data_IF_537450034824
#
_entry.id   IF_537450034824
#
_cell.length_a   1.000
_cell.length_b   1.000
_cell.length_c   1.000
_cell.angle_alpha   90.00
_cell.angle_beta   90.00
_cell.angle_gamma   90.00
#
_symmetry.space_group_name_H-M   'P 1'
#
loop_
_entity.id
_entity.type
_entity.pdbx_description
1 polymer ?
#
# COMPACT_ATOMS: atom_id res chain seq x y z
N UNK A 1 -26.23 31.08 0.79
CA UNK A 1 -25.48 30.99 2.06
C UNK A 1 -23.77 31.74 2.01
N UNK A 2 -23.51 32.62 2.54
CA UNK A 2 -21.63 32.69 2.39
C UNK A 2 -21.10 31.31 2.61
N UNK A 3 -19.89 31.02 1.55
CA UNK A 3 -19.84 29.67 1.85
C UNK A 3 -18.35 30.13 2.75
N UNK A 4 -18.20 29.17 4.13
CA UNK A 4 -16.94 29.09 4.99
C UNK A 4 -15.77 29.52 4.94
N UNK A 5 -15.15 29.99 5.51
CA UNK A 5 -13.97 30.84 5.64
C UNK A 5 -13.10 29.20 5.62
N UNK A 6 -12.25 29.16 4.42
CA UNK A 6 -11.35 27.67 4.05
C UNK A 6 -10.23 28.07 5.25
N UNK A 7 -9.53 28.56 5.26
CA UNK A 7 -8.62 28.96 6.67
C UNK A 7 -8.86 28.87 7.55
N UNK A 8 -10.07 29.61 8.17
CA UNK A 8 -10.55 30.07 9.55
C UNK A 8 -10.96 28.28 10.24
N UNK A 9 -11.49 27.13 8.78
CA UNK A 9 -11.55 26.11 8.65
C UNK A 9 -10.40 25.00 9.40
N UNK A 10 -9.54 25.26 8.75
CA UNK A 10 -8.60 24.81 9.07
C UNK A 10 -7.50 24.72 10.21
N UNK A 11 -7.69 25.80 10.70
CA UNK A 11 -7.48 26.90 11.91
C UNK A 11 -8.09 25.94 12.83
N UNK A 12 -9.26 25.58 12.74
CA UNK A 12 -10.10 24.73 13.85
C UNK A 12 -9.77 23.16 13.88
N UNK A 13 -9.62 22.63 12.64
CA UNK A 13 -9.22 21.63 12.42
C UNK A 13 -7.70 20.97 13.37
N UNK A 14 -6.59 21.60 13.47
CA UNK A 14 -5.79 21.83 13.76
C UNK A 14 -5.90 22.41 15.02
N UNK A 15 -6.43 22.80 15.70
CA UNK A 15 -6.97 23.07 17.56
C UNK A 15 -7.78 21.65 17.91
N UNK A 16 -8.09 20.93 16.91
CA UNK A 16 -9.03 19.44 17.34
C UNK A 16 -10.20 20.10 17.69
N UNK A 17 -10.71 21.62 17.35
CA UNK A 17 -12.36 21.99 18.33
C UNK A 17 -13.37 22.18 16.79
N UNK A 18 -13.05 21.00 15.93
CA UNK A 18 -14.22 21.10 14.59
C UNK A 18 -15.40 20.97 15.16
N UNK A 19 -16.45 21.58 14.49
CA UNK A 19 -17.75 20.96 15.17
C UNK A 19 -18.16 20.52 13.97
N UNK A 20 -19.71 19.90 14.07
CA UNK A 20 -19.75 19.31 13.01
C UNK A 20 -20.51 20.05 11.93
N UNK A 21 -20.92 21.75 12.48
CA UNK A 21 -20.69 22.38 11.19
C UNK A 21 -19.34 22.76 10.36
N UNK A 22 -18.02 22.24 10.73
CA UNK A 22 -17.21 22.53 10.18
C UNK A 22 -17.21 21.18 9.31
N UNK A 23 -17.59 19.86 9.38
CA UNK A 23 -17.56 18.67 8.91
C UNK A 23 -18.27 18.58 7.99
N UNK A 24 -19.75 19.79 7.88
CA UNK A 24 -20.54 19.77 6.99
C UNK A 24 -19.75 20.84 5.72
N UNK A 25 -19.53 21.77 5.85
CA UNK A 25 -18.48 23.03 5.67
C UNK A 25 -17.53 22.35 4.62
N UNK A 26 -16.65 21.31 5.00
CA UNK A 26 -15.29 21.22 4.31
C UNK A 26 -15.64 19.60 3.43
N UNK A 27 -17.27 19.38 3.36
CA UNK A 27 -17.84 18.38 2.69
C UNK A 27 -18.12 19.22 1.29
N UNK A 28 -18.73 20.08 1.42
CA UNK A 28 -18.89 21.33 0.49
C UNK A 28 -17.79 21.35 -0.47
N UNK A 29 -16.72 21.74 0.25
CA UNK A 29 -15.57 22.28 -0.29
C UNK A 29 -15.03 20.60 -1.27
N UNK A 30 -14.86 19.88 -0.29
CA UNK A 30 -14.46 18.93 -1.00
C UNK A 30 -15.37 18.39 -2.38
N UNK A 31 -16.86 18.48 -2.07
CA UNK A 31 -17.90 18.34 -3.18
C UNK A 31 -17.48 19.31 -4.62
N UNK A 32 -17.13 20.87 -4.43
CA UNK A 32 -16.43 21.93 -5.12
C UNK A 32 -15.45 21.66 -5.72
N UNK A 33 -14.10 21.01 -5.06
CA UNK A 33 -13.00 21.17 -5.62
C UNK A 33 -12.73 19.66 -5.44
N UNK A 34 -13.03 18.45 -5.66
CA UNK A 34 -12.56 17.15 -5.60
C UNK A 34 -10.93 16.52 -5.80
N UNK A 35 -10.11 17.41 -6.38
CA UNK A 35 -9.03 17.32 -6.27
C UNK A 35 -8.28 18.41 -5.36
N UNK A 36 -8.72 19.16 -4.33
CA UNK A 36 -7.68 19.61 -3.44
C UNK A 36 -7.52 18.88 -2.27
N UNK A 37 -6.38 18.66 -2.02
CA UNK A 37 -5.63 17.52 -1.01
C UNK A 37 -5.54 17.29 0.47
N UNK A 38 -5.79 19.64 0.53
CA UNK A 38 -5.65 20.04 1.76
C UNK A 38 -7.37 19.72 2.31
N UNK A 39 -8.23 20.10 1.37
CA UNK A 39 -9.86 20.08 2.07
C UNK A 39 -10.01 18.32 2.51
N UNK A 40 -9.34 17.29 1.86
CA UNK A 40 -9.39 15.90 2.36
C UNK A 40 -8.38 15.59 3.17
N UNK A 41 -7.32 16.29 3.67
CA UNK A 41 -6.79 16.04 4.80
C UNK A 41 -7.63 16.25 6.16
N UNK A 42 -8.12 17.76 5.93
CA UNK A 42 -8.98 18.77 6.62
C UNK A 42 -10.17 17.82 7.54
N UNK A 43 -10.87 17.24 6.21
CA UNK A 43 -11.91 16.51 6.12
C UNK A 43 -12.23 15.07 7.12
N UNK A 44 -10.55 14.24 6.55
CA UNK A 44 -10.39 13.30 7.30
C UNK A 44 -9.99 13.43 8.82
N UNK A 45 -8.78 14.76 9.27
CA UNK A 45 -9.20 14.92 10.17
C UNK A 45 -10.44 14.95 11.26
N UNK A 46 -11.35 15.93 10.69
CA UNK A 46 -11.92 16.12 11.13
C UNK A 46 -13.38 15.29 11.54
N UNK A 47 -13.40 13.89 10.15
CA UNK A 47 -13.79 12.48 10.61
C UNK A 47 -13.29 12.03 11.90
N UNK A 48 -11.82 12.32 12.13
CA UNK A 48 -11.51 11.06 13.28
C UNK A 48 -11.97 12.06 14.54
N UNK A 49 -12.34 13.18 14.95
CA UNK A 49 -12.38 13.98 15.62
C UNK A 49 -13.90 13.27 15.82
N UNK A 50 -14.43 13.32 15.37
CA UNK A 50 -16.48 13.29 15.38
C UNK A 50 -16.32 11.39 15.28
N UNK A 51 -15.54 10.95 15.35
CA UNK A 51 -15.14 9.36 15.80
C UNK A 51 -16.18 8.68 14.64
N UNK A 52 -15.95 9.04 13.59
CA UNK A 52 -16.34 8.26 11.80
C UNK A 52 -15.06 7.78 11.43
N UNK A 53 -14.60 6.83 11.65
CA UNK A 53 -13.26 6.19 11.35
C UNK A 53 -13.28 5.53 9.90
N UNK A 54 -14.49 5.09 9.18
CA UNK A 54 -14.43 4.52 7.98
C UNK A 54 -14.74 5.78 7.09
N UNK A 55 -15.02 6.84 7.38
CA UNK A 55 -15.30 7.92 6.51
C UNK A 55 -13.59 9.06 6.36
N UNK A 56 -13.54 8.76 7.62
CA UNK A 56 -11.87 9.35 7.73
C UNK A 56 -10.76 8.64 7.07
N UNK A 57 -11.00 7.41 6.58
CA UNK A 57 -10.25 6.22 6.09
C UNK A 57 -10.25 6.74 4.47
N UNK A 58 -11.55 6.95 4.08
CA UNK A 58 -11.61 6.83 2.65
C UNK A 58 -11.29 8.25 2.13
N UNK A 59 -10.94 9.20 3.15
CA UNK A 59 -10.77 10.84 2.43
C UNK A 59 -9.50 11.01 2.72
N UNK A 60 -8.92 10.10 3.95
CA UNK A 60 -7.11 9.33 3.40
C UNK A 60 -6.66 9.28 2.36
N UNK A 61 -7.07 7.71 2.27
CA UNK A 61 -7.44 6.95 0.68
C UNK A 61 -7.06 8.05 -0.15
N UNK A 62 -8.29 9.02 -0.65
CA UNK A 62 -8.35 10.08 -1.65
C UNK A 62 -7.14 11.06 -1.61
N UNK A 63 -6.64 11.53 0.00
CA UNK A 63 -5.51 12.09 -0.40
C UNK A 63 -4.24 11.53 -0.80
N UNK A 64 -4.12 9.78 -0.59
CA UNK A 64 -3.28 9.09 -1.27
C UNK A 64 -2.88 9.56 -2.42
N UNK A 65 -4.01 9.19 -3.17
CA UNK A 65 -4.23 9.30 -4.83
C UNK A 65 -3.81 10.45 -4.75
N UNK A 66 -4.20 11.91 -4.66
CA UNK A 66 -4.10 13.18 -5.25
C UNK A 66 -2.28 13.33 -4.95
N UNK A 67 -1.79 13.05 -3.40
CA UNK A 67 -0.25 13.31 -3.28
C UNK A 67 0.07 11.83 -2.70
N UNK A 68 0.59 10.90 -3.67
CA UNK A 68 1.34 9.70 -2.76
C UNK A 68 2.66 10.31 -2.65
N UNK A 69 3.21 9.81 -1.23
CA UNK A 69 3.96 9.93 -0.28
C UNK A 69 3.78 10.63 0.81
N UNK A 70 3.09 12.03 0.88
CA UNK A 70 2.58 12.64 1.87
C UNK A 70 3.15 11.78 3.20
N UNK A 71 3.72 12.63 4.04
CA UNK A 71 4.16 11.54 5.73
C UNK A 71 2.63 11.40 6.38
N UNK A 72 1.88 13.14 6.44
CA UNK A 72 0.72 13.16 6.88
C UNK A 72 -0.63 12.25 6.74
N UNK A 73 -0.83 11.92 5.04
CA UNK A 73 -1.52 10.92 4.89
C UNK A 73 -1.01 9.66 5.37
N UNK A 74 0.22 9.17 4.91
CA UNK A 74 0.65 7.65 5.48
C UNK A 74 0.41 7.51 6.89
N UNK A 75 0.60 8.59 8.15
CA UNK A 75 0.17 8.51 9.59
C UNK A 75 -1.13 8.50 9.47
N UNK A 76 -1.95 9.43 9.27
CA UNK A 76 -3.72 9.35 9.28
C UNK A 76 -4.11 8.23 8.83
N UNK A 77 -3.37 7.16 7.89
CA UNK A 77 -3.83 5.53 7.68
C UNK A 77 -3.68 4.93 8.77
N UNK A 78 -2.36 5.03 8.87
CA UNK A 78 -1.87 3.92 9.95
C UNK A 78 -2.93 4.43 11.02
N UNK A 79 -2.96 5.71 11.76
CA UNK A 79 -3.91 5.89 12.98
C UNK A 79 -5.52 4.95 12.63
N UNK A 80 -5.87 5.35 11.49
CA UNK A 80 -7.19 5.09 11.28
C UNK A 80 -7.26 3.23 10.94
N UNK A 81 -5.87 2.87 10.29
CA UNK A 81 -6.22 1.51 10.28
C UNK A 81 -6.19 0.47 11.79
N UNK A 82 -5.29 1.56 13.14
CA UNK A 82 -5.38 0.41 13.82
C UNK A 82 -6.33 0.55 14.73
N UNK A 83 -7.66 1.34 14.36
CA UNK A 83 -8.92 1.77 15.13
C UNK A 83 -9.77 0.33 15.49
N UNK A 84 -10.00 -0.69 14.84
CA UNK A 84 -11.16 -1.65 14.35
C UNK A 84 -10.60 -2.99 15.19
N UNK A 85 -9.68 -2.89 15.73
CA UNK A 85 -9.20 -4.21 16.60
C UNK A 85 -9.34 -4.59 18.09
N UNK A 86 -9.43 -3.38 18.54
CA UNK A 86 -9.60 -3.39 19.91
C UNK A 86 -10.71 -3.42 20.56
N UNK A 87 -11.79 -3.24 19.84
CA UNK A 87 -13.33 -3.32 20.33
C UNK A 87 -13.96 -4.70 19.73
N UNK A 88 -13.43 -5.43 18.66
CA UNK A 88 -12.95 -6.64 18.08
C UNK A 88 -13.02 -7.50 19.40
N UNK A 89 -11.26 -7.23 20.19
CA UNK A 89 -10.90 -8.24 21.10
C UNK A 89 -11.72 -7.78 22.19
N UNK A 90 -12.73 -7.03 22.35
CA UNK A 90 -14.04 -7.24 23.37
C UNK A 90 -15.30 -8.05 23.41
N UNK A 91 -15.19 -8.48 22.42
CA UNK A 91 -16.15 -10.03 22.40
C UNK A 91 -15.27 -10.85 23.23
N UNK A 92 -15.46 -11.06 24.60
CA UNK A 92 -15.45 -12.09 25.21
C UNK A 92 -15.76 -13.17 24.60
N UNK A 93 -15.40 -14.18 24.30
CA UNK A 93 -16.11 -15.79 23.67
C UNK A 93 -16.21 -15.96 25.34
N UNK A 94 -17.76 -16.36 25.68
CA UNK A 94 -17.57 -16.92 27.45
C UNK A 94 -16.57 -18.54 27.16
N UNK A 95 -16.08 -18.25 27.96
CA UNK A 95 -14.72 -19.60 28.42
C UNK A 95 -15.79 -20.67 28.70
N UNK A 96 -16.87 -21.14 29.09
CA UNK A 96 -18.03 -21.73 29.10
C UNK A 96 -18.91 -22.86 28.04
N UNK A 97 -17.92 -23.29 27.34
CA UNK A 97 -17.50 -24.84 26.36
C UNK A 97 -16.59 -25.29 26.78
N UNK A 98 -16.41 -25.67 27.87
CA UNK A 98 -15.12 -27.15 27.90
C UNK A 98 -15.98 -28.09 28.04
N UNK A 99 -16.02 -29.01 27.54
CA UNK A 99 -15.97 -30.85 28.10
C UNK A 99 -17.16 -31.14 28.23
N UNK A 100 -17.49 -32.33 28.35
CA UNK A 100 -16.94 -33.91 29.02
C UNK A 100 -16.35 -34.34 27.43
N UNK A 101 -15.65 -35.34 28.03
CA UNK A 101 -15.08 -36.74 27.94
C UNK A 101 -14.94 -37.47 26.55
N UNK A 102 -13.05 -37.93 26.44
CA UNK A 102 -13.06 -39.62 26.14
C UNK A 102 -11.85 -39.74 26.65
N UNK A 103 -11.22 -40.54 27.88
CA UNK A 103 -10.40 -41.22 28.06
C UNK A 103 -9.72 -42.14 27.33
N UNK A 104 -8.05 -42.20 27.19
CA UNK A 104 -7.66 -43.32 27.34
C UNK A 104 -6.09 -42.50 26.72
N UNK A 105 -5.10 -42.55 27.94
CA UNK A 105 -3.89 -44.07 28.09
C UNK A 105 -2.74 -43.14 28.05
N UNK A 106 -1.71 -42.72 28.82
CA UNK A 106 -0.55 -43.18 29.54
C UNK A 106 0.74 -43.66 27.81
N UNK A 107 1.96 -43.32 28.01
CA UNK A 107 3.23 -43.17 29.44
C UNK A 107 4.04 -42.52 28.88
N UNK A 108 5.05 -42.36 30.15
CA UNK A 108 6.36 -41.74 29.88
C UNK A 108 7.28 -40.65 29.00
N UNK A 109 7.74 -39.65 29.95
CA UNK A 109 8.41 -40.38 31.07
C UNK A 109 9.16 -38.87 31.47
N UNK A 110 9.34 -38.45 32.97
CA UNK A 110 10.18 -38.34 33.61
C UNK A 110 11.53 -37.49 33.28
N UNK A 111 11.60 -36.39 33.74
CA UNK A 111 12.86 -35.50 33.91
C UNK A 111 12.99 -34.01 34.15
N UNK A 112 12.52 -33.62 35.04
CA UNK A 112 13.35 -33.01 36.36
C UNK A 112 14.21 -31.95 36.18
N UNK A 113 14.24 -30.71 36.71
CA UNK A 113 14.76 -29.67 37.38
C UNK A 113 15.48 -28.51 36.31
N UNK A 114 15.89 -27.25 36.00
CA UNK A 114 15.41 -26.25 37.60
C UNK A 114 15.37 -25.12 37.24
N UNK A 115 15.01 -23.96 38.24
CA UNK A 115 15.24 -22.53 38.18
C UNK A 115 16.44 -22.73 37.86
N UNK A 116 16.68 -21.17 37.01
CA UNK A 116 18.04 -20.39 37.33
C UNK A 116 17.57 -19.32 36.61
N UNK A 117 16.82 -17.85 36.76
CA UNK A 117 16.79 -16.93 36.13
C UNK A 117 18.13 -16.10 35.99
N UNK A 118 19.02 -15.74 35.48
CA UNK A 118 19.36 -14.57 35.87
C UNK A 118 19.60 -13.63 34.24
N UNK A 119 19.18 -12.05 34.45
CA UNK A 119 19.79 -11.15 34.08
C UNK A 119 19.85 -10.87 32.79
N UNK A 120 18.96 -9.38 32.14
CA UNK A 120 19.71 -8.37 30.98
C UNK A 120 20.83 -8.38 30.65
N UNK A 121 21.26 -8.21 29.37
CA UNK A 121 22.56 -7.12 29.24
C UNK A 121 21.59 -5.86 28.81
N UNK A 122 21.67 -4.69 29.44
CA UNK A 122 21.84 -3.21 29.17
C UNK A 122 22.86 -2.81 27.85
N UNK A 123 22.47 -1.20 27.34
CA UNK A 123 22.90 -0.73 26.05
C UNK A 123 24.06 -0.75 25.92
N UNK A 124 24.77 0.31 25.06
CA UNK A 124 26.48 0.66 25.02
C UNK A 124 27.64 -0.33 24.45
N UNK A 125 27.18 -0.41 23.57
CA UNK A 125 28.82 -0.35 22.34
C UNK A 125 28.84 0.67 21.47
N UNK A 126 28.69 1.71 21.31
CA UNK A 126 29.39 3.18 21.31
C UNK A 126 30.70 2.78 20.83
N UNK A 127 31.42 2.32 19.74
CA UNK A 127 32.83 2.43 19.18
C UNK A 127 33.69 3.60 19.40
N UNK A 128 34.16 4.25 20.31
CA UNK A 128 35.23 5.11 20.34
C UNK A 128 36.24 4.61 19.24
N UNK A 129 35.54 5.16 18.18
CA UNK A 129 36.93 5.64 16.74
C UNK A 129 37.87 6.60 18.05
N UNK A 130 39.35 6.24 17.51
CA UNK A 130 40.36 6.92 18.76
C UNK A 130 40.37 8.24 17.60
N UNK A 131 41.28 9.35 18.47
CA UNK A 131 41.18 10.67 17.80
C UNK A 131 41.96 10.80 16.74
N UNK A 132 43.12 9.91 16.24
CA UNK A 132 43.91 9.85 15.09
C UNK A 132 43.26 9.55 13.97
N UNK A 133 42.10 8.75 13.73
CA UNK A 133 41.05 8.10 12.56
C UNK A 133 40.77 9.41 12.00
N UNK A 134 39.83 10.15 13.12
CA UNK A 134 39.36 11.20 12.70
C UNK A 134 40.20 12.18 11.95
N UNK A 135 41.35 12.26 12.54
CA UNK A 135 42.06 13.27 11.25
C UNK A 135 42.74 12.97 10.59
N UNK A 136 42.50 11.76 10.43
CA UNK A 136 43.14 11.46 8.98
C UNK A 136 42.13 11.68 8.15
N UNK A 137 40.90 11.10 7.99
CA UNK A 137 39.23 11.31 7.84
C UNK A 137 38.92 12.86 7.25
N UNK A 138 39.71 13.87 8.11
CA UNK A 138 39.33 15.16 7.81
C UNK A 138 40.81 15.62 6.33
N UNK A 139 41.69 15.12 6.01
CA UNK A 139 42.62 15.13 5.20
C UNK A 139 42.20 14.96 4.05
N UNK A 140 41.85 13.38 3.90
CA UNK A 140 41.35 12.81 2.50
C UNK A 140 39.55 13.90 2.02
N UNK A 141 38.73 14.10 3.15
CA UNK A 141 37.56 14.67 2.42
C UNK A 141 38.07 16.60 1.75
N UNK A 142 38.77 16.93 2.29
CA UNK A 142 39.75 18.02 2.01
C UNK A 142 40.11 18.10 0.73
N UNK A 143 40.98 17.00 0.31
CA UNK A 143 41.06 16.82 -1.08
C UNK A 143 40.39 15.84 -2.10
N UNK A 144 39.18 15.38 -1.36
CA UNK A 144 38.13 15.27 -2.89
C UNK A 144 37.47 16.25 -3.27
N UNK A 145 37.40 17.56 -2.31
CA UNK A 145 36.17 18.93 -2.59
C UNK A 145 37.03 19.77 -3.54
N UNK A 146 38.53 19.73 -3.23
CA UNK A 146 39.55 20.34 -4.18
C UNK A 146 39.19 19.84 -5.42
N UNK A 147 39.46 18.60 -6.02
CA UNK A 147 39.33 17.62 -7.19
C UNK A 147 37.33 17.72 -7.99
N UNK A 148 37.09 18.11 -7.23
CA UNK A 148 35.52 18.08 -7.82
C UNK A 148 35.10 19.62 -8.29
N UNK A 149 35.93 20.62 -8.25
CA UNK A 149 36.08 21.94 -7.86
C UNK A 149 36.57 22.31 -9.68
N UNK A 150 37.37 21.35 -10.05
CA UNK A 150 37.91 21.92 -11.25
C UNK A 150 37.59 20.67 -12.56
N UNK A 151 36.04 20.35 -12.42
CA UNK A 151 35.64 19.54 -13.56
C UNK A 151 34.24 19.96 -13.77
N UNK A 152 33.65 21.69 -14.17
CA UNK A 152 32.69 22.23 -14.47
C UNK A 152 32.80 22.28 -16.13
N UNK A 153 32.99 21.65 -17.28
CA UNK A 153 32.39 21.58 -18.58
C UNK A 153 30.99 22.45 -18.70
N UNK A 154 31.63 23.36 -19.33
CA UNK A 154 30.36 24.42 -19.93
C UNK A 154 29.28 23.81 -20.58
N UNK A 155 28.58 23.54 -20.27
CA UNK A 155 27.30 22.72 -20.69
C UNK A 155 26.05 23.30 -20.25
N UNK A 156 25.61 24.64 -19.60
CA UNK A 156 24.52 25.10 -19.15
C UNK A 156 24.03 26.46 -19.80
N UNK A 157 23.89 26.05 -21.42
CA UNK A 157 22.93 26.43 -22.39
C UNK A 157 22.12 25.77 -23.59
N UNK A 158 22.09 24.48 -23.36
CA UNK A 158 21.22 24.00 -23.91
C UNK A 158 19.74 23.15 -23.26
N UNK A 159 19.66 23.44 -21.84
CA UNK A 159 18.55 22.46 -21.55
C UNK A 159 17.45 24.38 -21.80
N UNK A 160 17.41 25.17 -21.17
CA UNK A 160 16.58 26.17 -21.81
C UNK A 160 15.81 26.11 -23.14
N UNK A 161 16.32 25.46 -24.25
CA UNK A 161 15.91 25.25 -25.50
C UNK A 161 14.91 24.18 -25.60
N UNK A 162 15.37 23.16 -24.81
CA UNK A 162 14.64 21.99 -24.85
C UNK A 162 12.84 21.82 -24.21
N UNK A 163 12.62 23.04 -23.44
CA UNK A 163 11.36 23.14 -22.45
C UNK A 163 10.60 23.79 -23.39
N UNK A 164 10.76 24.58 -24.30
CA UNK A 164 9.42 25.10 -25.58
C UNK A 164 9.23 24.07 -26.19
N UNK A 165 10.21 23.02 -26.81
CA UNK A 165 9.63 21.62 -27.13
C UNK A 165 9.15 20.78 -26.61
N UNK A 166 9.67 20.40 -25.40
CA UNK A 166 8.23 19.89 -24.12
C UNK A 166 7.31 20.34 -24.20
N UNK A 167 7.05 21.96 -24.04
CA UNK A 167 5.99 22.42 -23.66
C UNK A 167 5.44 22.03 -24.84
N UNK A 168 5.77 22.06 -26.24
CA UNK A 168 4.76 21.87 -27.55
C UNK A 168 4.43 20.43 -27.59
N UNK A 169 5.06 19.05 -27.21
CA UNK A 169 5.12 17.72 -27.31
C UNK A 169 4.10 17.41 -26.38
N UNK A 170 3.29 18.58 -25.20
CA UNK A 170 2.72 18.20 -24.12
C UNK A 170 1.17 18.42 -24.41
N UNK A 171 1.38 19.95 -25.18
CA UNK A 171 0.21 20.75 -25.68
C UNK A 171 -0.26 19.89 -26.69
N UNK A 172 0.57 18.96 -27.79
CA UNK A 172 -0.18 18.19 -28.55
C UNK A 172 -0.90 16.62 -28.25
N UNK A 173 0.18 16.26 -27.20
CA UNK A 173 -0.58 15.52 -26.17
C UNK A 173 -1.74 15.17 -25.60
N UNK A 174 -2.36 16.59 -25.52
CA UNK A 174 -3.49 16.43 -24.45
C UNK A 174 -4.60 15.80 -25.49
N UNK A 175 -4.86 14.94 -24.39
CA UNK A 175 -5.93 13.79 -24.85
C UNK A 175 -7.40 14.73 -24.34
N UNK A 176 -8.29 14.96 -25.64
CA UNK A 176 -9.16 15.82 -25.77
C UNK A 176 -10.07 14.88 -24.59
N UNK A 177 -10.83 15.60 -24.13
CA UNK A 177 -11.64 15.23 -22.86
C UNK A 177 -12.96 14.34 -23.78
N UNK A 178 -12.87 13.07 -23.38
CA UNK A 178 -14.38 11.91 -23.53
C UNK A 178 -15.21 12.99 -23.85
N UNK A 179 -16.08 12.40 -25.43
CA UNK A 179 -17.33 13.31 -25.37
C UNK A 179 -18.01 13.17 -24.29
N UNK A 180 -19.12 13.88 -24.25
CA UNK A 180 -20.48 13.50 -23.58
C UNK A 180 -21.00 12.49 -23.48
N UNK A 181 -20.82 11.14 -22.62
CA UNK A 181 -21.55 9.38 -22.85
C UNK A 181 -23.01 9.74 -23.17
N UNK A 182 -23.56 11.16 -23.38
CA UNK A 182 -24.87 11.00 -24.18
C UNK A 182 -24.37 11.32 -25.77
N UNK A 183 -23.21 11.49 -26.29
CA UNK A 183 -22.49 11.52 -27.79
C UNK A 183 -21.93 10.24 -28.12
N UNK A 184 -20.96 9.09 -27.44
CA UNK A 184 -20.78 8.22 -27.31
C UNK A 184 -21.59 7.27 -28.18
N UNK A 185 -21.00 6.83 -29.19
CA UNK A 185 -21.86 5.56 -29.97
C UNK A 185 -21.98 4.35 -28.83
N UNK A 186 -23.08 4.04 -29.06
CA UNK A 186 -23.98 2.39 -28.11
C UNK A 186 -22.84 2.26 -27.86
N UNK A 187 -22.24 1.37 -26.37
CA UNK A 187 -21.34 0.70 -26.01
C UNK A 187 -21.43 -1.12 -27.53
N UNK A 188 -23.33 -1.28 -27.33
CA UNK A 188 -23.31 -2.16 -28.45
C UNK A 188 -23.25 -2.33 -30.05
N UNK A 189 -22.95 -0.63 -30.45
CA UNK A 189 -22.48 -0.57 -31.77
C UNK A 189 -21.05 -0.19 -32.32
N UNK A 190 -20.11 -0.29 -30.89
CA UNK A 190 -18.96 -0.44 -30.91
C UNK A 190 -18.61 -1.53 -31.74
N UNK A 191 -17.78 -2.00 -32.62
CA UNK A 191 -17.07 -3.57 -33.01
C UNK A 191 -16.41 -3.41 -31.71
N UNK A 192 -16.66 -4.86 -31.03
CA UNK A 192 -15.59 -5.35 -30.08
C UNK A 192 -14.37 -5.58 -30.80
N UNK A 193 -13.05 -5.31 -29.82
CA UNK A 193 -11.90 -5.56 -30.23
C UNK A 193 -12.15 -6.88 -30.41
N UNK A 194 -11.79 -7.28 -31.63
CA UNK A 194 -11.50 -8.66 -31.91
C UNK A 194 -10.08 -9.22 -31.00
N UNK A 195 -10.37 -9.51 -30.05
CA UNK A 195 -9.34 -10.27 -29.00
C UNK A 195 -9.85 -11.43 -29.36
N UNK A 196 -9.12 -12.28 -30.24
CA UNK A 196 -9.15 -13.73 -30.61
C UNK A 196 -9.29 -14.40 -28.99
N UNK A 197 -10.25 -15.10 -28.60
CA UNK A 197 -10.16 -14.95 -27.37
C UNK A 197 -9.06 -16.82 -26.98
N UNK A 198 -8.47 -17.37 -27.91
CA UNK A 198 -7.51 -18.01 -28.19
C UNK A 198 -6.11 -17.41 -27.61
N UNK A 199 -6.03 -15.76 -27.86
CA UNK A 199 -4.71 -14.97 -27.64
C UNK A 199 -4.48 -15.04 -25.93
N UNK A 200 -5.86 -14.63 -25.08
CA UNK A 200 -5.58 -14.78 -23.78
C UNK A 200 -5.12 -15.84 -22.82
N UNK A 201 -5.93 -17.13 -23.61
CA UNK A 201 -5.65 -18.33 -22.66
C UNK A 201 -4.15 -18.77 -22.76
N UNK A 202 -3.20 -18.09 -23.59
CA UNK A 202 -1.67 -18.56 -23.71
C UNK A 202 -0.57 -17.85 -22.40
N UNK A 203 -1.52 -16.50 -22.54
CA UNK A 203 -0.66 -16.26 -20.95
C UNK A 203 -0.92 -16.71 -19.58
N UNK A 204 -0.16 -17.40 -19.32
CA UNK A 204 -0.10 -18.18 -18.07
C UNK A 204 1.14 -17.53 -17.61
N UNK A 205 0.26 -16.60 -16.19
CA UNK A 205 1.71 -16.45 -15.16
C UNK A 205 1.90 -16.57 -13.66
N UNK A 206 1.90 -16.59 -12.87
CA UNK A 206 2.38 -17.02 -11.32
C UNK A 206 0.91 -16.38 -10.92
N UNK A 207 1.08 -15.12 -11.00
CA UNK A 207 0.20 -14.05 -10.49
C UNK A 207 -1.31 -14.90 -10.41
N UNK A 208 -1.61 -14.85 -11.80
CA UNK A 208 -2.97 -15.83 -12.42
C UNK A 208 -3.22 -17.06 -11.74
N UNK A 209 -2.27 -17.95 -11.55
CA UNK A 209 -2.57 -19.28 -10.97
C UNK A 209 -2.99 -18.90 -9.32
N UNK A 210 -2.42 -17.69 -8.71
CA UNK A 210 -2.55 -16.94 -7.19
C UNK A 210 -4.20 -16.68 -7.07
N UNK A 211 -5.11 -16.13 -8.68
CA UNK A 211 -6.00 -15.24 -8.29
C UNK A 211 -6.86 -16.61 -8.71
N UNK A 212 -6.55 -17.48 -9.29
CA UNK A 212 -7.45 -19.09 -9.49
C UNK A 212 -7.72 -19.44 -8.34
N UNK A 213 -6.34 -20.00 -7.47
CA UNK A 213 -6.21 -20.20 -6.34
C UNK A 213 -6.96 -19.49 -5.09
N UNK A 214 -7.38 -18.47 -5.03
CA UNK A 214 -7.89 -17.23 -4.68
C UNK A 214 -9.55 -16.81 -4.47
N UNK A 215 -9.82 -17.26 -5.57
CA UNK A 215 -11.22 -17.61 -6.47
C UNK A 215 -11.76 -19.19 -5.73
N UNK A 216 -11.20 -20.18 -5.50
CA UNK A 216 -11.76 -21.31 -5.23
C UNK A 216 -11.92 -22.43 -6.46
N UNK A 217 -11.36 -22.03 -7.52
CA UNK A 217 -10.92 -22.26 -8.50
C UNK A 217 -9.78 -23.29 -8.78
N UNK A 218 -9.36 -24.12 -7.97
CA UNK A 218 -8.59 -25.38 -7.54
C UNK A 218 -8.12 -25.89 -8.79
N UNK A 219 -9.01 -26.15 -10.09
CA UNK A 219 -9.14 -26.99 -11.34
C UNK A 219 -8.54 -26.34 -12.12
N UNK A 220 -8.75 -25.02 -12.27
CA UNK A 220 -8.00 -24.18 -13.41
C UNK A 220 -6.69 -23.57 -12.67
N UNK A 221 -6.15 -23.44 -11.52
CA UNK A 221 -5.15 -22.99 -10.57
C UNK A 221 -4.22 -24.56 -11.12
N UNK A 222 -4.66 -25.18 -10.79
CA UNK A 222 -3.72 -26.48 -11.42
C UNK A 222 -3.10 -26.29 -12.59
N UNK A 223 -3.95 -26.44 -13.45
CA UNK A 223 -3.27 -26.18 -15.06
C UNK A 223 -2.72 -24.75 -15.32
N UNK A 224 -3.02 -24.17 -14.76
CA UNK A 224 -1.78 -22.93 -15.06
C UNK A 224 -0.86 -23.50 -14.14
N UNK A 225 -0.85 -23.97 -12.99
CA UNK A 225 0.43 -24.14 -12.46
C UNK A 225 1.28 -25.24 -13.17
N UNK A 226 1.06 -26.29 -14.14
CA UNK A 226 1.56 -27.21 -14.95
C UNK A 226 2.36 -26.61 -16.17
N UNK A 227 1.61 -25.86 -16.90
CA UNK A 227 1.81 -24.63 -17.39
C UNK A 227 3.38 -23.77 -17.09
N UNK A 228 3.26 -23.05 -16.13
CA UNK A 228 4.51 -22.55 -15.46
C UNK A 228 5.38 -23.44 -15.38
N UNK A 229 5.27 -24.71 -15.06
CA UNK A 229 6.42 -25.97 -15.13
C UNK A 229 6.86 -26.24 -16.01
N UNK A 230 6.23 -26.04 -17.43
CA UNK A 230 6.82 -26.58 -18.72
C UNK A 230 7.78 -25.33 -19.13
N UNK A 231 7.39 -23.71 -18.89
CA UNK A 231 7.81 -22.55 -19.04
C UNK A 231 9.09 -22.33 -18.00
N UNK A 232 8.98 -22.49 -16.95
CA UNK A 232 10.30 -22.21 -15.93
C UNK A 232 10.51 -23.88 -15.41
N UNK A 233 11.84 -24.24 -16.66
CA UNK A 233 12.24 -25.25 -15.98
C UNK A 233 12.73 -24.90 -14.68
N UNK A 234 13.48 -23.92 -13.80
CA UNK A 234 14.07 -23.88 -12.96
C UNK A 234 13.72 -23.65 -11.56
N UNK A 235 11.97 -23.47 -11.91
CA UNK A 235 11.04 -23.97 -10.61
C UNK A 235 9.95 -24.77 -10.89
N UNK A 236 10.41 -25.57 -12.19
CA UNK A 236 9.16 -26.65 -11.93
C UNK A 236 9.02 -27.86 -10.95
N UNK A 237 9.41 -27.88 -10.31
CA UNK A 237 9.37 -28.91 -8.83
C UNK A 237 8.44 -27.90 -8.18
N UNK A 238 8.74 -27.06 -7.96
CA UNK A 238 7.70 -25.94 -6.99
C UNK A 238 6.52 -25.94 -7.42
N UNK A 239 6.31 -25.32 -8.75
CA UNK A 239 5.10 -25.31 -9.52
C UNK A 239 4.18 -26.71 -9.47
N UNK A 240 5.10 -27.84 -10.14
CA UNK A 240 4.45 -29.25 -10.02
C UNK A 240 3.61 -29.40 -8.36
N UNK A 241 4.40 -29.47 -7.53
CA UNK A 241 3.92 -29.67 -6.09
C UNK A 241 2.72 -28.98 -5.67
N UNK A 242 2.86 -27.31 -6.39
CA UNK A 242 1.38 -26.71 -6.32
C UNK A 242 0.03 -27.05 -7.00
N UNK A 243 0.62 -27.61 -8.37
CA UNK A 243 -0.14 -28.12 -9.01
C UNK A 243 -0.81 -29.29 -8.41
N UNK A 244 -0.21 -30.20 -8.04
CA UNK A 244 -0.46 -31.63 -7.23
C UNK A 244 -1.62 -31.12 -5.87
N UNK A 245 -1.25 -30.21 -5.25
CA UNK A 245 -1.82 -29.12 -4.15
C UNK A 245 -3.37 -28.95 -4.61
N UNK A 246 -3.49 -28.18 -5.88
CA UNK A 246 -4.64 -27.64 -6.13
C UNK A 246 -5.64 -29.01 -6.88
N UNK A 247 -4.49 -29.95 -7.39
CA UNK A 247 -5.74 -31.11 -7.77
C UNK A 247 -6.38 -31.79 -6.69
N UNK A 248 -5.61 -31.84 -5.68
CA UNK A 248 -6.22 -32.67 -4.00
C UNK A 248 -6.92 -31.56 -3.23
N UNK A 249 -7.02 -30.40 -3.62
CA UNK A 249 -8.08 -29.57 -3.49
C UNK A 249 -9.47 -29.53 -4.02
N UNK A 250 -9.28 -29.53 -5.44
CA UNK A 250 -10.58 -29.43 -6.49
C UNK A 250 -10.99 -30.93 -6.05
N UNK A 251 -10.37 -31.89 -6.25
CA UNK A 251 -11.56 -33.13 -5.32
C UNK A 251 -11.57 -33.17 -3.92
N UNK A 252 -11.83 -32.69 -3.39
CA UNK A 252 -12.19 -32.35 -1.89
C UNK A 252 -13.32 -31.25 -1.91
N UNK A 253 -13.67 -30.48 -3.13
CA UNK A 253 -14.59 -29.57 -3.52
C UNK A 253 -15.92 -29.71 -4.11
N UNK A 254 -15.62 -31.01 -4.83
CA UNK A 254 -16.79 -31.94 -5.76
C UNK A 254 -17.38 -32.79 -5.11
#
# INVERSE_FOLDING_TARGET
MPRADFPALLDRVEQDAATASDVSALEQWVEAAPGHVTAHLALARACELHERPDQARRHWRRAALLQPGSPAVRAGLRRTARRPEAEAASLTLPADVLVPERSSETESETGSETETSPEAPSAEAVSELSPREQQQRRVSERTVLQELEAATPEEEESEAHDLDGLIEDLQDARIDPVPDPDDAPDPDDAPAPDLDEADTDDMVSPTLARIYKAQGQHAEAARVYHRLAEEHPAEAEEYRRQAETMEAQAQQDE
#
